data_IF_544332437517
#
_entry.id   IF_544332437517
#
_cell.length_a   1.000
_cell.length_b   1.000
_cell.length_c   1.000
_cell.angle_alpha   90.00
_cell.angle_beta   90.00
_cell.angle_gamma   90.00
#
_symmetry.space_group_name_H-M   'P 1'
#
loop_
_entity.id
_entity.type
_entity.pdbx_description
1 polymer ?
#
# COMPACT_ATOMS: atom_id res chain seq x y z
N UNK A 1 -12.16 -17.90 21.17
CA UNK A 1 -11.20 -16.76 21.62
C UNK A 1 -10.45 -15.92 21.10
N UNK A 2 -10.28 -14.64 20.81
CA UNK A 2 -9.78 -14.19 20.14
C UNK A 2 -8.13 -13.91 21.14
N UNK A 3 -6.86 -14.21 20.64
CA UNK A 3 -5.48 -14.19 21.17
C UNK A 3 -5.26 -13.15 20.51
N UNK A 4 -5.47 -11.58 21.24
CA UNK A 4 -5.10 -10.34 20.70
C UNK A 4 -4.02 -10.30 20.96
N UNK A 5 -2.59 -10.92 20.43
CA UNK A 5 -1.43 -10.47 20.82
C UNK A 5 -0.84 -9.32 19.65
N UNK A 6 -0.23 -8.25 20.30
CA UNK A 6 -0.04 -6.80 19.30
C UNK A 6 0.73 -7.51 18.05
N UNK A 7 0.63 -7.31 16.42
CA UNK A 7 1.64 -8.01 15.67
C UNK A 7 2.50 -6.76 15.60
N UNK A 8 3.90 -7.69 15.60
CA UNK A 8 4.98 -6.57 15.50
C UNK A 8 5.08 -6.15 13.94
N UNK A 9 4.59 -5.16 13.56
CA UNK A 9 4.99 -4.42 12.10
C UNK A 9 6.35 -4.18 12.21
N UNK A 10 6.62 -4.69 11.31
CA UNK A 10 8.33 -4.38 10.79
C UNK A 10 7.72 -3.12 9.50
N UNK A 11 8.04 -1.80 9.57
CA UNK A 11 7.97 -0.64 8.40
C UNK A 11 9.00 -0.04 8.68
N UNK A 12 9.69 0.29 7.43
CA UNK A 12 10.61 1.46 7.09
C UNK A 12 10.26 2.65 5.88
N UNK A 13 10.30 3.82 6.63
CA UNK A 13 10.40 4.84 5.30
C UNK A 13 11.65 5.39 5.07
N UNK A 14 11.13 5.40 3.59
CA UNK A 14 12.02 6.14 2.78
C UNK A 14 11.97 7.16 2.06
N UNK A 15 12.22 8.38 2.84
CA UNK A 15 12.02 10.00 2.58
C UNK A 15 12.33 10.83 0.94
N UNK A 16 13.36 9.38 0.49
CA UNK A 16 14.06 9.96 -0.68
C UNK A 16 13.28 9.29 -2.15
N UNK A 17 12.59 8.42 -1.53
CA UNK A 17 11.81 7.22 -2.73
C UNK A 17 11.18 8.40 -3.89
N UNK A 18 11.05 9.24 -3.09
CA UNK A 18 9.67 9.94 -3.96
C UNK A 18 8.29 9.68 -4.21
N UNK A 19 7.68 8.51 -3.27
CA UNK A 19 6.60 7.51 -2.91
C UNK A 19 6.20 8.51 -1.46
N UNK A 20 5.13 8.98 -1.59
CA UNK A 20 4.22 9.62 -0.24
C UNK A 20 4.69 8.23 1.21
N UNK A 21 4.26 8.98 2.65
CA UNK A 21 4.78 7.93 3.65
C UNK A 21 3.15 7.11 3.56
N UNK A 22 2.30 7.95 3.55
CA UNK A 22 1.19 7.59 3.09
C UNK A 22 0.96 5.88 2.92
N UNK A 23 1.73 5.81 1.46
CA UNK A 23 1.42 4.97 0.24
C UNK A 23 2.62 4.00 0.68
N UNK A 24 3.77 4.33 1.37
CA UNK A 24 4.80 3.40 2.24
C UNK A 24 4.29 2.63 2.97
N UNK A 25 3.70 3.05 4.03
CA UNK A 25 3.11 2.44 5.19
C UNK A 25 2.09 1.33 4.67
N UNK A 26 1.31 1.84 3.88
CA UNK A 26 -0.43 1.00 2.79
C UNK A 26 0.75 -0.26 1.94
N UNK A 27 1.63 0.06 1.35
CA UNK A 27 2.00 -0.99 0.63
C UNK A 27 2.87 -2.14 1.71
N UNK A 28 3.74 -1.88 2.62
CA UNK A 28 4.45 -2.75 3.64
C UNK A 28 3.26 -3.21 4.23
N UNK A 29 2.35 -2.62 5.11
CA UNK A 29 1.40 -3.44 5.60
C UNK A 29 0.45 -4.86 4.74
N UNK A 30 0.20 -3.61 3.64
CA UNK A 30 -0.35 -4.92 2.20
C UNK A 30 0.39 -5.75 2.08
N UNK A 31 1.81 -5.99 2.06
CA UNK A 31 2.66 -7.11 1.46
C UNK A 31 3.05 -7.69 2.64
N UNK A 32 2.80 -7.43 4.08
CA UNK A 32 3.13 -8.56 5.04
C UNK A 32 1.73 -9.41 5.11
N UNK A 33 0.52 -8.72 4.77
CA UNK A 33 -0.65 -9.65 4.73
C UNK A 33 0.02 -10.52 3.52
N UNK A 34 -0.13 -9.94 2.36
CA UNK A 34 0.18 -10.79 1.45
C UNK A 34 1.29 -12.20 1.53
N UNK A 35 2.85 -11.82 1.83
CA UNK A 35 3.42 -12.79 2.49
C UNK A 35 2.86 -14.01 4.12
N UNK A 36 1.47 -13.50 4.34
CA UNK A 36 1.03 -13.72 5.60
C UNK A 36 1.74 -13.55 7.00
N UNK A 37 2.56 -12.87 6.84
CA UNK A 37 3.34 -12.23 8.62
C UNK A 37 2.29 -11.91 8.89
N UNK A 38 1.07 -10.99 8.57
CA UNK A 38 -0.16 -10.35 9.31
C UNK A 38 -0.94 -11.37 8.73
N UNK A 39 -1.97 -11.39 9.85
CA UNK A 39 -2.77 -13.10 9.53
C UNK A 39 -4.07 -12.10 9.91
N UNK A 40 -5.78 -12.59 9.55
CA UNK A 40 -6.36 -12.13 10.09
C UNK A 40 -7.11 -12.76 11.35
N UNK A 41 -7.23 -11.28 12.14
CA UNK A 41 -7.19 -11.05 13.59
C UNK A 41 -6.29 -10.47 14.03
N UNK A 42 -4.92 -10.27 13.58
CA UNK A 42 -3.95 -9.17 14.35
C UNK A 42 -4.54 -7.96 14.77
N UNK A 43 -3.51 -7.63 15.46
CA UNK A 43 -4.30 -6.37 15.95
C UNK A 43 -2.96 -5.52 15.50
N UNK A 44 -3.26 -4.05 14.72
CA UNK A 44 -2.25 -3.39 14.45
C UNK A 44 -2.01 -2.61 15.50
N UNK A 45 -1.06 -1.94 15.48
CA UNK A 45 -0.81 -0.49 16.69
C UNK A 45 -1.63 0.36 16.16
N UNK A 46 -1.71 1.13 17.56
CA UNK A 46 -2.60 2.33 17.12
C UNK A 46 -1.86 3.49 16.53
N UNK A 47 -3.03 4.31 15.69
CA UNK A 47 -2.32 5.44 15.10
C UNK A 47 -1.28 6.14 15.72
N UNK A 48 -1.34 6.22 16.64
CA UNK A 48 -0.54 7.10 17.81
C UNK A 48 1.16 6.25 17.90
N UNK A 49 0.87 5.09 18.65
CA UNK A 49 1.94 4.27 18.37
C UNK A 49 3.00 4.00 17.37
N UNK A 50 2.12 3.81 16.09
CA UNK A 50 2.83 3.24 14.92
C UNK A 50 3.44 4.69 14.87
N UNK A 51 2.86 6.38 14.80
CA UNK A 51 3.45 7.09 14.35
C UNK A 51 4.74 7.83 15.31
N UNK A 52 4.88 7.68 16.62
CA UNK A 52 6.16 7.44 17.63
C UNK A 52 6.89 6.65 16.75
N UNK A 53 6.89 5.67 16.65
CA UNK A 53 7.70 4.25 16.54
C UNK A 53 8.13 4.78 14.54
N UNK A 54 7.81 5.07 13.78
CA UNK A 54 8.13 5.40 12.34
C UNK A 54 8.51 7.06 12.42
N UNK A 55 8.03 7.77 13.72
CA UNK A 55 8.87 9.36 13.42
C UNK A 55 8.05 9.98 12.50
N UNK A 56 6.74 9.99 12.04
CA UNK A 56 6.13 10.36 11.39
C UNK A 56 4.59 10.99 12.05
N UNK A 57 4.23 12.38 11.59
CA UNK A 57 2.92 12.91 11.70
C UNK A 57 1.60 11.40 11.74
N UNK A 58 0.98 12.20 12.87
CA UNK A 58 0.23 10.90 13.31
C UNK A 58 -1.14 10.75 12.12
N UNK A 59 -1.54 12.28 11.65
CA UNK A 59 -2.76 11.78 10.69
C UNK A 59 -1.72 11.35 9.03
N UNK A 60 -0.60 11.16 8.69
CA UNK A 60 0.08 10.40 8.05
C UNK A 60 -0.45 8.75 8.10
N UNK A 61 -0.42 8.27 9.82
CA UNK A 61 -0.76 6.90 9.91
C UNK A 61 -2.42 6.64 9.42
N UNK A 62 -3.00 7.88 10.10
CA UNK A 62 -4.29 7.85 10.02
C UNK A 62 -4.88 7.78 8.91
N UNK A 63 -4.67 8.68 7.53
CA UNK A 63 -4.55 8.31 6.02
C UNK A 63 -4.02 6.84 5.58
N UNK A 64 -2.97 6.37 6.07
CA UNK A 64 -2.60 4.91 5.77
C UNK A 64 -3.69 4.33 5.93
N UNK A 65 -3.96 4.14 7.28
CA UNK A 65 -5.10 3.19 7.88
C UNK A 65 -6.52 3.27 7.31
N UNK A 66 -6.83 4.33 6.58
CA UNK A 66 -8.35 4.89 5.99
C UNK A 66 -8.06 4.02 4.74
N UNK A 67 -7.01 4.40 4.17
CA UNK A 67 -6.48 3.40 2.93
C UNK A 67 -6.72 1.61 3.18
N UNK A 68 -5.81 1.16 4.33
CA UNK A 68 -6.14 0.10 4.07
C UNK A 68 -7.42 -0.56 4.59
N UNK A 69 -8.28 0.28 5.54
CA UNK A 69 -9.97 -0.21 5.94
C UNK A 69 -10.66 0.14 5.04
N UNK A 70 -10.01 0.76 3.74
CA UNK A 70 -11.35 1.63 2.10
C UNK A 70 -10.92 -0.12 1.46
N UNK A 71 -9.54 -0.38 1.43
CA UNK A 71 -9.04 -1.40 0.99
C UNK A 71 -9.44 -2.59 1.55
N UNK A 72 -10.14 -3.14 2.30
CA UNK A 72 -10.76 -3.91 3.05
C UNK A 72 -9.76 -5.00 3.74
N UNK A 73 -8.93 -4.67 4.22
CA UNK A 73 -7.24 -5.02 4.57
C UNK A 73 -7.44 -4.88 6.50
N UNK A 74 -8.23 -3.99 6.71
CA UNK A 74 -8.34 -3.63 8.05
C UNK A 74 -9.62 -3.45 8.21
N UNK A 75 -10.00 -3.46 10.00
CA UNK A 75 -11.16 -3.06 10.22
C UNK A 75 -10.99 -2.67 11.60
N UNK A 76 -11.18 -0.97 12.03
CA UNK A 76 -11.25 0.07 12.91
C UNK A 76 -12.42 -0.48 14.05
N UNK A 77 -12.21 -0.87 15.14
CA UNK A 77 -13.13 -1.09 16.22
C UNK A 77 -13.58 -0.27 16.87
N UNK A 78 -14.24 0.96 16.98
CA UNK A 78 -14.16 2.03 18.02
C UNK A 78 -13.85 1.74 19.70
N UNK A 79 -12.75 1.44 20.07
CA UNK A 79 -12.57 1.50 21.87
C UNK A 79 -11.85 0.09 21.99
N UNK A 80 -11.88 -0.44 20.89
CA UNK A 80 -11.56 -2.30 20.59
C UNK A 80 -9.79 -2.08 19.73
N UNK A 81 -9.96 -1.38 19.07
CA UNK A 81 -8.60 -1.34 18.33
C UNK A 81 -8.97 -1.35 16.74
N UNK A 82 -7.23 -2.02 15.31
CA UNK A 82 -7.47 -1.95 14.30
C UNK A 82 -7.10 -3.52 14.17
N UNK A 83 -8.00 -4.34 13.55
CA UNK A 83 -7.50 -5.48 13.54
C UNK A 83 -7.31 -5.93 11.58
N UNK A 84 -6.46 -6.89 11.46
CA UNK A 84 -6.74 -7.52 9.93
C UNK A 84 -7.50 -8.32 9.69
N UNK A 85 -8.46 -8.11 8.63
CA UNK A 85 -9.35 -8.68 8.05
C UNK A 85 -9.14 -9.93 7.15
N UNK A 86 -9.88 -10.96 7.13
CA UNK A 86 -9.89 -12.31 6.54
C UNK A 86 -9.73 -11.54 4.70
N UNK A 87 -8.45 -11.58 4.16
CA UNK A 87 -8.19 -11.35 2.78
C UNK A 87 -9.36 -12.19 1.83
N UNK A 88 -9.90 -11.53 1.42
CA UNK A 88 -10.18 -11.84 0.06
C UNK A 88 -9.39 -11.75 -1.38
N UNK A 89 -8.28 -13.18 -0.95
CA UNK A 89 -7.27 -12.96 -1.74
C UNK A 89 -7.93 -12.54 -3.30
N UNK A 90 -9.42 -12.44 -3.86
CA UNK A 90 -9.85 -12.80 -4.76
C UNK A 90 -10.02 -10.74 -5.46
N UNK A 91 -10.27 -10.11 -4.41
CA UNK A 91 -10.46 -8.82 -5.05
C UNK A 91 -8.76 -7.91 -5.64
N UNK A 92 -8.18 -8.56 -4.55
CA UNK A 92 -6.53 -7.92 -4.68
C UNK A 92 -6.07 -8.47 -5.91
N UNK A 93 -6.32 -9.97 -6.26
CA UNK A 93 -5.51 -10.92 -7.46
C UNK A 93 -6.46 -9.80 -8.86
N UNK A 94 -7.98 -10.05 -8.32
CA UNK A 94 -8.34 -8.89 -9.75
C UNK A 94 -8.01 -7.54 -10.07
N UNK A 95 -7.57 -6.75 -8.71
CA UNK A 95 -6.96 -5.62 -9.09
C UNK A 95 -5.41 -5.83 -9.50
N UNK A 96 -4.75 -6.95 -9.26
CA UNK A 96 -3.70 -7.32 -10.10
C UNK A 96 -3.31 -7.43 -11.45
N UNK A 97 -4.19 -8.59 -11.93
CA UNK A 97 -4.55 -9.00 -13.23
C UNK A 97 -4.97 -7.94 -13.77
N UNK A 98 -5.83 -6.49 -13.26
CA UNK A 98 -6.30 -5.70 -14.47
C UNK A 98 -5.79 -4.64 -14.28
N UNK A 99 -4.37 -4.45 -13.69
CA UNK A 99 -3.10 -3.49 -13.62
C UNK A 99 -2.58 -4.21 -14.87
N UNK A 100 -1.83 -5.13 -14.47
CA UNK A 100 -1.26 -6.42 -15.31
C UNK A 100 -1.87 -6.17 -16.86
N UNK A 101 -3.33 -6.04 -17.50
CA UNK A 101 -3.76 -6.04 -18.06
C UNK A 101 -3.51 -4.78 -18.85
N UNK A 102 -3.73 -3.64 -18.34
CA UNK A 102 -4.08 -2.31 -18.33
C UNK A 102 -2.43 -1.81 -18.92
N UNK A 103 -1.12 -2.14 -18.14
CA UNK A 103 0.27 -2.35 -18.43
C UNK A 103 0.44 -2.99 -19.72
N UNK A 104 -0.17 -4.30 -20.33
CA UNK A 104 0.16 -5.39 -21.70
C UNK A 104 -0.69 -4.20 -22.55
N UNK A 105 -1.37 -3.30 -22.21
CA UNK A 105 -2.23 -2.24 -23.12
C UNK A 105 -1.33 -1.08 -23.99
N UNK A 106 -0.73 -0.71 -22.77
CA UNK A 106 0.52 0.32 -23.01
C UNK A 106 1.49 -0.26 -23.49
N UNK A 107 1.72 -1.31 -23.23
CA UNK A 107 3.01 -1.74 -24.18
C UNK A 107 3.07 -2.14 -25.46
N UNK A 108 1.60 -2.49 -26.30
CA UNK A 108 1.49 -2.66 -27.35
C UNK A 108 1.39 -1.78 -27.84
N UNK A 109 0.91 -0.37 -27.34
CA UNK A 109 0.50 0.69 -27.96
C UNK A 109 1.99 1.63 -28.41
N UNK A 110 2.96 0.98 -27.52
CA UNK A 110 4.46 1.77 -27.83
C UNK A 110 5.17 0.61 -29.14
N UNK A 111 4.39 -0.46 -29.45
CA UNK A 111 5.05 -1.11 -30.33
C UNK A 111 5.52 -0.34 -32.10
N UNK A 112 4.27 0.09 -32.34
CA UNK A 112 4.23 0.54 -33.53
C UNK A 112 4.66 2.18 -34.02
N UNK A 113 5.23 2.83 -32.47
CA UNK A 113 5.82 3.90 -32.45
C UNK A 113 7.68 4.04 -32.49
N UNK A 114 8.36 2.51 -32.80
CA UNK A 114 9.44 2.74 -33.22
C UNK A 114 10.66 2.96 -31.68
N UNK A 115 10.28 2.91 -30.53
CA UNK A 115 11.10 3.11 -29.67
C UNK A 115 11.42 1.97 -28.78
N UNK A 116 12.34 2.34 -28.65
CA UNK A 116 13.26 1.53 -27.67
C UNK A 116 12.80 1.14 -25.98
N UNK A 117 13.07 0.05 -25.47
CA UNK A 117 12.83 -0.46 -24.24
C UNK A 117 12.56 0.55 -23.05
N UNK A 118 14.54 1.05 -22.92
CA UNK A 118 15.10 2.16 -22.37
C UNK A 118 13.87 3.29 -22.44
N UNK A 119 13.47 4.03 -23.71
CA UNK A 119 12.98 4.94 -23.62
C UNK A 119 11.49 5.05 -23.48
N UNK A 120 11.06 3.92 -23.24
CA UNK A 120 9.33 3.50 -22.91
C UNK A 120 9.84 3.68 -21.18
N UNK A 121 10.68 2.96 -20.60
CA UNK A 121 10.74 3.13 -18.95
C UNK A 121 11.19 4.01 -18.60
N UNK A 122 11.59 5.02 -19.20
CA UNK A 122 11.92 6.49 -19.00
C UNK A 122 10.74 7.31 -19.30
N UNK A 123 9.82 7.06 -19.96
CA UNK A 123 8.48 7.87 -19.98
C UNK A 123 7.57 7.22 -18.77
N UNK A 124 7.63 6.28 -18.66
CA UNK A 124 6.86 5.63 -17.90
C UNK A 124 7.26 6.26 -16.34
N UNK A 125 8.58 6.17 -16.14
CA UNK A 125 9.07 6.74 -14.66
C UNK A 125 8.47 8.22 -14.53
N UNK A 126 8.69 8.71 -15.84
CA UNK A 126 8.32 10.43 -15.55
C UNK A 126 6.87 10.54 -15.19
N UNK A 127 5.97 9.77 -15.91
CA UNK A 127 4.68 10.06 -16.05
C UNK A 127 4.74 9.35 -14.48
N UNK A 128 4.52 8.56 -13.99
CA UNK A 128 4.80 8.03 -12.69
C UNK A 128 5.28 8.71 -11.74
N UNK A 129 6.30 9.54 -11.61
CA UNK A 129 6.37 10.29 -10.67
C UNK A 129 5.45 11.93 -10.74
N UNK A 130 5.32 12.50 -11.80
CA UNK A 130 4.05 13.40 -11.73
C UNK A 130 2.68 12.72 -11.41
N UNK A 131 2.44 11.93 -11.19
CA UNK A 131 1.50 11.22 -10.92
C UNK A 131 1.24 11.09 -9.47
N UNK A 132 1.88 10.86 -8.82
CA UNK A 132 2.10 10.60 -7.74
C UNK A 132 2.46 12.09 -6.57
N UNK A 133 3.03 13.04 -7.42
CA UNK A 133 3.07 14.16 -6.78
C UNK A 133 1.92 15.09 -6.87
N UNK A 134 0.86 14.69 -7.85
CA UNK A 134 -0.35 15.67 -7.60
C UNK A 134 -1.42 14.16 -6.64
N UNK A 135 -0.91 13.41 -6.70
CA UNK A 135 -1.71 12.96 -5.15
C UNK A 135 -1.57 13.34 -4.13
N UNK A 136 -0.59 13.93 -3.56
CA UNK A 136 -0.59 14.13 -2.17
C UNK A 136 -0.79 15.94 -2.13
N UNK A 137 -1.43 16.83 -2.85
CA UNK A 137 -2.37 17.60 -3.12
C UNK A 137 -3.69 17.36 -2.50
#
# INVERSE_FOLDING_TARGET
MFNAEVAIIKIQIDFRSGISIVNQIFEQINDQVIRGDLKPGDQLPTVRELAIELNVHFNTVARSYRLLDKAGLISTQHGRGTYILPTTSTANKGRMEKLDQITKEYLLATQDLGVSAGEILAVFHRNLKSYVDKGEQ
#
